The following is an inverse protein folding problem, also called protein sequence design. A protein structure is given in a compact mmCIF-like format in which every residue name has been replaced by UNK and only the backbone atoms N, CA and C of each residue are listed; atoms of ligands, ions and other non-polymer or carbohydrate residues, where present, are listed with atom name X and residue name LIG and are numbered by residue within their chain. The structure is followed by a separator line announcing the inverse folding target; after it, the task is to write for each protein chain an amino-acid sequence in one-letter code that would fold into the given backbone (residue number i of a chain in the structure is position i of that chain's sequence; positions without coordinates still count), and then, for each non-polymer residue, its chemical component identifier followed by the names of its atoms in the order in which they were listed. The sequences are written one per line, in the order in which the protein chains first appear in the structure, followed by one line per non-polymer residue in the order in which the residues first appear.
data_IF_758408359040
#
_entry.id   IF_758408359040
#
_cell.length_a   1.000
_cell.length_b   1.000
_cell.length_c   1.000
_cell.angle_alpha   90.00
_cell.angle_beta   90.00
_cell.angle_gamma   90.00
#
_symmetry.space_group_name_H-M   'P 1'
#
loop_
_entity.id
_entity.type
_entity.pdbx_description
1 polymer ?
#
# COMPACT_ATOMS: atom_id res chain seq x y z
N UNK A 1 31.44 -3.01 38.37
CA UNK A 1 31.13 -2.04 36.90
C UNK A 1 31.58 -2.68 35.56
N UNK A 2 29.88 -3.00 35.01
CA UNK A 2 30.09 -3.90 33.63
C UNK A 2 30.84 -3.02 32.51
N UNK A 3 31.68 -3.87 32.01
CA UNK A 3 32.06 -2.94 30.44
C UNK A 3 31.69 -2.11 29.79
N UNK A 4 31.87 -1.26 28.98
CA UNK A 4 30.97 -0.48 28.42
C UNK A 4 31.25 -1.38 27.14
N UNK A 5 31.88 -2.77 26.93
CA UNK A 5 31.92 -3.31 25.61
C UNK A 5 30.59 -4.34 25.81
N UNK A 6 30.38 -4.73 27.15
CA UNK A 6 29.10 -5.67 27.06
C UNK A 6 27.65 -4.96 27.34
N UNK A 7 27.45 -3.23 27.03
CA UNK A 7 26.34 -2.95 27.02
C UNK A 7 25.61 -2.78 25.58
N UNK A 8 27.30 -2.71 24.48
CA UNK A 8 26.60 -2.59 22.56
C UNK A 8 25.63 -3.58 22.49
N UNK A 9 25.52 -4.78 22.83
CA UNK A 9 24.51 -5.33 21.92
C UNK A 9 23.11 -5.54 23.09
N UNK A 10 23.11 -5.30 23.87
CA UNK A 10 21.67 -5.04 24.81
C UNK A 10 20.59 -4.41 24.19
N UNK A 11 21.24 -2.89 23.51
CA UNK A 11 20.14 -1.64 23.18
C UNK A 11 19.67 -2.17 21.56
N UNK A 12 18.17 -2.41 21.52
CA UNK A 12 17.91 -2.37 20.13
C UNK A 12 17.51 -0.42 19.47
N UNK A 13 17.50 -0.66 19.04
CA UNK A 13 16.77 0.92 17.72
C UNK A 13 15.38 0.64 16.88
N UNK A 14 14.69 1.42 16.99
CA UNK A 14 13.24 1.05 16.28
C UNK A 14 12.39 1.93 16.06
N UNK A 15 11.95 2.09 15.10
CA UNK A 15 10.84 2.61 14.62
C UNK A 15 9.66 2.02 14.44
N UNK A 16 8.06 3.07 14.20
CA UNK A 16 6.82 1.63 14.48
C UNK A 16 5.67 3.17 13.86
N UNK A 17 5.40 2.76 12.89
CA UNK A 17 4.80 3.84 11.90
C UNK A 17 3.67 3.08 10.98
N UNK A 18 2.95 3.83 10.14
CA UNK A 18 1.52 3.27 9.60
C UNK A 18 2.33 3.00 8.08
N UNK A 19 3.04 4.11 7.26
CA UNK A 19 3.44 3.92 6.34
C UNK A 19 2.60 3.42 5.10
N UNK A 20 1.66 4.68 4.83
CA UNK A 20 0.49 3.77 4.81
C UNK A 20 -0.10 4.98 3.53
N UNK A 21 0.54 5.03 2.11
CA UNK A 21 1.29 4.13 1.55
C UNK A 21 3.09 5.08 1.91
N UNK A 22 3.70 3.65 1.66
CA UNK A 22 5.50 4.62 2.04
C UNK A 22 5.29 5.43 1.09
N UNK A 23 6.62 6.56 1.91
CA UNK A 23 6.92 7.74 0.67
C UNK A 23 8.06 7.88 0.94
N UNK A 24 8.77 9.01 0.48
CA UNK A 24 10.19 9.52 0.13
C UNK A 24 10.05 10.20 1.96
N UNK A 25 9.26 10.74 2.31
CA UNK A 25 9.39 11.07 3.90
C UNK A 25 9.58 10.28 4.76
N UNK A 26 8.91 8.82 4.79
CA UNK A 26 9.22 7.69 5.37
C UNK A 26 10.69 7.30 5.42
N UNK A 27 11.12 7.24 3.95
CA UNK A 27 12.71 6.86 3.82
C UNK A 27 13.66 8.24 4.84
N UNK A 28 13.12 9.02 5.40
CA UNK A 28 14.10 10.48 6.34
C UNK A 28 14.09 9.55 7.28
N UNK A 29 12.84 9.20 7.58
CA UNK A 29 12.68 8.59 9.20
C UNK A 29 13.44 7.43 8.96
N UNK A 30 13.62 6.69 8.31
CA UNK A 30 14.84 5.46 8.44
C UNK A 30 15.89 5.69 8.09
N UNK A 31 16.56 6.88 7.39
CA UNK A 31 17.97 7.27 7.38
C UNK A 31 18.18 7.74 8.84
N UNK A 32 17.05 8.73 9.80
CA UNK A 32 17.29 9.49 11.00
C UNK A 32 17.58 7.53 12.32
N UNK A 33 16.95 6.80 11.93
CA UNK A 33 16.84 5.39 12.71
C UNK A 33 18.14 5.23 12.64
N UNK A 34 18.96 5.12 11.05
CA UNK A 34 20.19 4.28 11.36
C UNK A 34 21.17 4.92 11.72
N UNK A 35 21.01 6.77 11.43
CA UNK A 35 21.92 7.74 11.89
C UNK A 35 22.09 7.26 13.57
N UNK A 36 21.12 7.30 14.57
CA UNK A 36 20.64 6.95 15.98
C UNK A 36 21.26 5.57 16.08
N UNK A 37 20.89 4.59 15.03
CA UNK A 37 21.57 3.14 15.40
C UNK A 37 23.22 3.32 15.25
N UNK A 38 23.82 4.34 13.88
CA UNK A 38 25.32 4.46 14.34
C UNK A 38 25.83 4.75 15.55
N UNK A 39 25.02 5.68 16.53
CA UNK A 39 25.80 5.98 17.78
C UNK A 39 25.31 4.98 18.49
N UNK A 40 25.08 4.21 18.70
CA UNK A 40 24.92 2.64 19.24
C UNK A 40 25.35 1.52 18.51
N UNK A 41 26.65 1.34 18.88
CA UNK A 41 27.36 0.53 17.86
C UNK A 41 26.87 -1.22 18.25
N UNK A 42 26.72 -2.01 17.14
CA UNK A 42 26.60 -3.14 17.81
C UNK A 42 25.26 -3.69 17.62
N UNK A 43 23.97 -2.40 18.41
CA UNK A 43 22.77 -2.46 17.95
C UNK A 43 22.06 -2.80 17.23
N UNK A 44 20.88 -3.54 17.34
CA UNK A 44 19.95 -4.03 15.77
C UNK A 44 19.02 -3.10 15.31
N UNK A 45 18.75 -2.79 13.84
CA UNK A 45 17.95 -1.68 13.63
C UNK A 45 16.60 -2.55 13.48
N UNK A 46 15.36 -2.06 13.55
CA UNK A 46 13.97 -3.03 13.70
C UNK A 46 13.24 -1.44 12.83
N UNK A 47 12.41 -1.72 11.55
CA UNK A 47 11.26 -0.93 11.89
C UNK A 47 9.82 -1.74 11.17
N UNK A 48 9.16 -1.18 11.98
CA UNK A 48 7.86 -2.21 12.04
C UNK A 48 6.58 -1.14 11.40
N UNK A 49 6.47 -1.64 10.53
CA UNK A 49 5.02 -1.40 9.83
C UNK A 49 3.49 -1.38 10.50
N UNK A 50 2.93 -0.55 11.12
CA UNK A 50 1.61 -1.22 11.63
C UNK A 50 0.52 -1.94 10.83
N UNK A 51 0.05 -2.81 11.82
CA UNK A 51 -1.03 -3.88 11.12
C UNK A 51 -2.51 -2.80 10.75
N UNK A 52 -2.51 -1.36 11.43
CA UNK A 52 -3.83 -0.75 10.96
C UNK A 52 -4.05 -0.74 9.46
N UNK A 53 -5.41 -1.37 8.87
CA UNK A 53 -6.00 -1.16 7.71
C UNK A 53 -7.25 -0.41 8.15
N UNK A 54 -7.64 1.14 7.16
CA UNK A 54 -9.01 1.55 7.04
C UNK A 54 -8.79 2.00 5.55
N UNK A 55 -9.87 1.97 4.58
CA UNK A 55 -10.19 2.61 3.33
C UNK A 55 -9.51 3.79 3.05
N UNK A 56 -9.90 4.59 4.45
CA UNK A 56 -10.05 6.23 3.83
C UNK A 56 -8.05 6.79 4.24
N UNK A 57 -7.95 6.01 5.69
CA UNK A 57 -6.59 6.36 6.38
C UNK A 57 -5.73 5.18 6.52
N UNK A 58 -5.37 4.31 6.16
CA UNK A 58 -4.59 3.16 6.19
C UNK A 58 -4.90 2.14 4.86
N UNK A 59 -4.87 2.51 3.22
CA UNK A 59 -5.48 1.09 2.81
C UNK A 59 -5.07 0.34 3.11
N UNK A 60 -3.76 0.43 2.15
CA UNK A 60 -2.55 -0.80 2.29
C UNK A 60 -2.82 -1.91 3.42
N UNK A 61 -2.98 -2.93 2.93
CA UNK A 61 -2.84 -4.68 4.30
C UNK A 61 -0.96 -4.13 4.48
N UNK A 62 -0.78 -5.08 5.52
CA UNK A 62 0.19 -4.95 6.38
C UNK A 62 1.58 -5.84 5.13
N UNK A 63 0.95 -7.04 4.98
CA UNK A 63 1.77 -7.39 3.78
C UNK A 63 2.18 -7.04 2.09
N UNK A 64 1.46 -6.16 1.75
CA UNK A 64 1.62 -5.22 0.53
C UNK A 64 2.55 -4.41 1.31
N UNK A 65 1.94 -3.26 2.53
CA UNK A 65 3.08 -2.58 2.74
C UNK A 65 4.37 -2.82 3.08
N UNK A 66 4.89 -3.66 3.55
CA UNK A 66 6.09 -4.54 4.11
C UNK A 66 6.96 -4.34 2.34
N UNK A 67 5.75 -5.10 1.54
CA UNK A 67 6.75 -5.48 0.59
C UNK A 67 6.87 -4.35 -0.51
N UNK A 68 6.13 -3.04 -0.28
CA UNK A 68 6.50 -2.27 -1.06
C UNK A 68 7.64 -1.39 -0.55
N UNK A 69 7.54 -1.55 0.69
CA UNK A 69 8.41 -0.68 1.84
C UNK A 69 10.10 -1.03 1.38
N UNK A 70 10.06 -2.99 1.05
CA UNK A 70 11.32 -3.69 1.39
C UNK A 70 11.42 -2.99 -0.74
N UNK A 71 10.97 -2.62 -1.44
CA UNK A 71 11.47 -2.15 -2.76
C UNK A 71 11.27 -0.57 -2.61
N UNK A 72 11.00 0.20 -2.18
CA UNK A 72 11.28 1.17 -1.91
C UNK A 72 12.61 1.82 -1.52
N UNK A 73 12.81 0.84 -0.21
CA UNK A 73 13.90 1.29 0.76
C UNK A 73 15.00 0.10 0.85
N UNK A 74 15.80 -0.24 -0.23
CA UNK A 74 16.07 -1.48 -0.62
C UNK A 74 17.70 -1.85 0.79
N UNK A 75 18.13 0.11 0.76
CA UNK A 75 19.34 -0.43 1.84
C UNK A 75 18.97 -0.84 3.08
N UNK A 76 17.76 -0.36 3.14
CA UNK A 76 16.88 -1.52 4.52
C UNK A 76 16.07 -2.07 4.93
N UNK A 77 15.96 -2.97 3.41
CA UNK A 77 15.21 -4.86 3.24
C UNK A 77 15.04 -5.29 4.37
N UNK A 78 16.79 -5.19 5.23
CA UNK A 78 16.43 -6.38 6.18
C UNK A 78 16.04 -6.15 7.50
N UNK A 79 16.19 -5.05 7.35
CA UNK A 79 15.94 -3.97 8.72
C UNK A 79 14.02 -3.95 8.95
N UNK A 80 13.44 -3.68 7.38
CA UNK A 80 11.80 -3.89 7.44
C UNK A 80 11.36 -5.08 8.15
N UNK A 81 10.68 -5.10 9.51
CA UNK A 81 10.13 -6.04 9.80
C UNK A 81 8.70 -7.31 9.74
N UNK A 82 8.58 -8.46 9.31
CA UNK A 82 7.20 -8.68 9.18
C UNK A 82 7.11 -9.34 10.59
N UNK A 83 6.21 -8.38 11.81
CA UNK A 83 6.16 -9.03 12.66
C UNK A 83 4.61 -9.17 13.39
N UNK A 84 3.98 -10.09 14.22
CA UNK A 84 2.84 -10.04 14.53
C UNK A 84 2.22 -8.48 15.77
N UNK A 85 3.59 -7.94 16.01
CA UNK A 85 3.06 -6.55 16.62
C UNK A 85 2.28 -5.87 15.97
N UNK A 86 1.01 -5.34 16.64
CA UNK A 86 0.21 -4.62 16.49
C UNK A 86 0.25 -3.05 17.14
N UNK A 87 0.68 -2.71 17.59
CA UNK A 87 1.21 -1.56 19.12
C UNK A 87 2.41 -1.78 19.33
N UNK A 88 2.76 -0.46 19.54
CA UNK A 88 4.20 -0.08 20.30
C UNK A 88 4.89 -0.91 21.41
N UNK A 89 3.54 -1.63 22.51
CA UNK A 89 3.85 -2.07 23.64
C UNK A 89 4.16 -3.71 22.82
N UNK A 90 3.23 -4.08 22.07
CA UNK A 90 3.44 -5.69 21.34
C UNK A 90 5.09 -5.57 21.15
N UNK A 91 5.63 -4.64 20.38
CA UNK A 91 7.08 -4.33 19.78
C UNK A 91 7.72 -4.25 21.35
N UNK A 92 7.80 -3.55 22.11
CA UNK A 92 8.45 -3.42 23.53
C UNK A 92 8.30 -4.58 24.16
N UNK A 93 7.59 -5.65 23.92
CA UNK A 93 7.46 -7.15 24.78
C UNK A 93 8.29 -7.70 23.88
N UNK A 94 8.15 -7.80 22.47
CA UNK A 94 9.13 -8.58 21.27
C UNK A 94 10.43 -8.00 21.60
N UNK A 95 11.17 -7.31 21.92
CA UNK A 95 12.38 -6.60 21.92
C UNK A 95 13.08 -6.98 23.20
N UNK A 96 12.00 -6.61 24.28
CA UNK A 96 12.22 -7.38 25.58
C UNK A 96 12.75 -9.04 25.63
N UNK A 97 11.65 -10.03 25.01
CA UNK A 97 12.10 -11.24 25.06
C UNK A 97 12.68 -11.43 24.23
N UNK A 98 13.73 -10.63 23.34
CA UNK A 98 14.74 -11.06 22.80
C UNK A 98 15.44 -10.79 23.46
N UNK A 99 15.86 -10.31 24.64
CA UNK A 99 16.92 -10.10 25.39
C UNK A 99 17.53 -8.74 25.66
N UNK A 100 17.05 -7.48 24.59
CA UNK A 100 17.15 -6.31 24.92
C UNK A 100 17.10 -5.78 26.04
N UNK A 101 18.01 -5.09 26.54
CA UNK A 101 17.77 -4.06 27.86
C UNK A 101 17.58 -3.10 27.97
N UNK A 102 17.77 -2.39 26.77
CA UNK A 102 17.56 -0.58 26.34
C UNK A 102 16.78 -0.58 24.74
N UNK A 103 16.38 0.55 24.45
CA UNK A 103 15.60 0.61 23.51
C UNK A 103 15.79 1.97 23.06
N UNK A 104 16.04 2.18 21.62
CA UNK A 104 16.08 3.81 21.88
C UNK A 104 14.72 3.61 20.18
N UNK A 105 13.68 4.67 20.39
CA UNK A 105 12.78 4.58 19.29
C UNK A 105 12.58 5.81 18.62
N UNK A 106 12.75 6.23 17.71
CA UNK A 106 12.91 6.90 16.51
C UNK A 106 11.38 7.13 16.30
N UNK A 107 10.72 8.70 15.78
CA UNK A 107 9.71 9.33 15.85
C UNK A 107 9.37 10.24 15.09
N UNK A 108 8.62 10.73 14.11
CA UNK A 108 8.37 12.28 14.05
C UNK A 108 9.01 13.50 15.18
N UNK A 109 9.13 14.13 15.15
CA UNK A 109 9.01 15.37 16.44
C UNK A 109 7.53 15.42 17.10
N UNK A 110 6.78 15.55 16.42
CA UNK A 110 5.68 15.82 17.04
C UNK A 110 5.08 14.46 17.82
N UNK A 111 5.60 13.57 17.54
CA UNK A 111 4.90 12.15 18.32
C UNK A 111 6.20 11.88 19.66
N UNK A 112 7.36 12.53 20.07
CA UNK A 112 7.95 12.14 20.88
C UNK A 112 7.56 12.22 22.44
N UNK A 113 7.00 13.35 22.94
CA UNK A 113 6.30 13.12 23.94
C UNK A 113 5.31 12.14 23.76
N UNK A 114 4.34 11.61 23.49
CA UNK A 114 3.42 10.94 23.37
C UNK A 114 4.22 9.11 23.83
N UNK A 115 5.22 8.90 22.81
CA UNK A 115 5.98 7.80 23.10
C UNK A 115 6.34 7.64 24.46
N UNK A 116 7.30 8.50 24.70
CA UNK A 116 8.17 8.57 25.69
C UNK A 116 7.21 8.22 27.19
N UNK A 117 6.42 9.16 26.79
CA UNK A 117 5.40 9.23 28.54
C UNK A 117 4.60 7.78 28.04
N UNK A 118 4.16 7.59 27.08
CA UNK A 118 3.64 6.27 27.17
C UNK A 118 4.44 4.57 27.48
N UNK A 119 5.70 4.51 27.08
CA UNK A 119 6.26 3.72 27.14
C UNK A 119 7.42 3.46 28.44
N UNK A 120 7.77 5.13 28.98
CA UNK A 120 8.36 4.94 30.44
C UNK A 120 6.95 4.62 31.30
N UNK A 121 5.97 4.67 31.31
CA UNK A 121 4.67 4.89 32.38
C UNK A 121 4.29 3.08 32.84
N UNK A 122 4.94 2.46 31.45
CA UNK A 122 4.32 0.73 31.44
C UNK A 122 5.33 0.59 31.29
N UNK A 123 6.76 0.79 31.40
CA UNK A 123 8.07 -0.15 31.58
C UNK A 123 7.79 -0.78 33.30
N UNK A 124 8.16 -2.29 33.24
CA UNK A 124 8.26 -2.74 34.47
C UNK A 124 6.64 -3.29 34.98
N UNK A 125 5.59 -2.49 34.11
CA UNK A 125 4.29 -3.15 34.61
C UNK A 125 3.88 -4.24 33.69
N UNK A 126 3.36 -5.27 34.33
CA UNK A 126 2.69 -5.96 33.55
C UNK A 126 0.92 -6.23 33.50
N UNK A 127 1.09 -6.58 32.08
CA UNK A 127 -0.76 -5.92 31.99
C UNK A 127 -0.95 -6.56 30.35
N UNK A 128 -2.21 -6.05 30.28
CA UNK A 128 -2.71 -7.11 28.32
C UNK A 128 -1.87 -7.25 27.34
N UNK A 129 -0.98 -6.10 27.27
CA UNK A 129 0.09 -6.43 26.45
C UNK A 129 1.35 -7.16 26.53
N UNK A 130 0.98 -7.62 27.84
CA UNK A 130 2.23 -8.54 28.35
C UNK A 130 3.57 -7.71 29.30
N UNK A 131 4.51 -8.09 29.29
CA UNK A 131 5.62 -7.52 30.55
C UNK A 131 6.84 -7.33 29.53
N UNK A 132 7.63 -5.94 29.66
CA UNK A 132 8.98 -5.80 28.91
C UNK A 132 9.23 -4.41 30.83
N UNK A 133 10.39 -4.70 30.64
CA UNK A 133 11.41 -3.87 31.81
C UNK A 133 12.40 -3.69 30.98
N UNK A 134 12.55 -2.28 30.24
CA UNK A 134 14.22 -2.10 30.23
C UNK A 134 14.67 -1.14 31.10
N UNK A 135 16.21 -0.98 31.04
CA UNK A 135 17.07 -0.63 31.87
C UNK A 135 16.84 1.07 31.83
N UNK A 136 16.60 1.27 30.01
CA UNK A 136 16.72 2.46 29.42
C UNK A 136 15.56 2.26 28.06
N UNK A 137 14.79 3.31 28.21
CA UNK A 137 13.83 3.66 26.92
C UNK A 137 14.71 5.35 26.75
N UNK A 138 14.62 5.40 25.42
CA UNK A 138 14.84 6.69 24.86
C UNK A 138 13.73 6.80 23.64
N UNK A 139 13.37 7.89 23.82
CA UNK A 139 12.51 8.75 22.38
C UNK A 139 13.26 9.56 21.48
N UNK A 140 13.57 9.53 20.70
CA UNK A 140 13.78 10.53 19.96
C UNK A 140 13.34 11.12 18.56
N UNK A 141 13.47 12.33 18.23
CA UNK A 141 12.73 13.18 16.94
C UNK A 141 13.74 12.30 15.89
N UNK A 142 12.97 12.34 14.59
CA UNK A 142 13.70 12.05 13.43
C UNK A 142 14.49 13.02 12.65
N UNK A 143 13.43 14.83 13.29
CA UNK A 143 13.63 15.93 13.02
C UNK A 143 12.50 16.13 12.53
N UNK A 144 12.41 17.76 12.21
CA UNK A 144 10.65 18.65 11.77
C UNK A 144 10.30 17.80 10.70
N UNK A 145 9.28 17.57 10.35
CA UNK A 145 8.08 17.44 9.34
C UNK A 145 8.09 19.06 8.72
N UNK A 146 8.44 18.96 7.62
CA UNK A 146 7.95 20.62 6.76
C UNK A 146 6.26 20.24 6.12
N UNK A 147 5.53 19.78 6.68
CA UNK A 147 4.12 20.09 6.05
C UNK A 147 3.73 20.46 4.82
N UNK A 148 4.21 21.84 4.76
CA UNK A 148 4.32 22.94 3.44
C UNK A 148 5.74 23.08 2.52
N UNK A 149 6.73 22.41 3.05
CA UNK A 149 7.19 21.65 1.69
C UNK A 149 6.80 21.42 0.30
N UNK A 150 7.14 22.18 -0.27
CA UNK A 150 6.39 21.66 -1.68
C UNK A 150 7.27 21.09 -2.87
N UNK A 151 7.05 19.88 -3.57
CA UNK A 151 7.37 19.14 -4.62
C UNK A 151 7.80 17.63 -3.35
N UNK A 152 8.64 17.00 -3.93
CA UNK A 152 9.49 15.91 -2.85
C UNK A 152 9.91 15.68 -1.29
N UNK A 153 9.78 16.49 -1.06
CA UNK A 153 10.02 17.27 0.36
C UNK A 153 8.63 17.11 1.08
N UNK A 154 7.61 17.85 0.77
CA UNK A 154 6.05 18.02 1.40
C UNK A 154 5.42 16.64 0.86
N UNK A 155 5.52 15.74 0.07
CA UNK A 155 4.46 14.46 0.15
C UNK A 155 4.27 13.95 0.62
N UNK A 156 3.11 13.57 1.47
CA UNK A 156 2.79 12.90 2.77
C UNK A 156 2.17 11.69 2.52
N UNK A 157 2.09 10.62 2.90
CA UNK A 157 0.70 9.99 2.84
C UNK A 157 -0.44 10.37 2.58
N UNK A 158 -0.82 11.13 3.16
CA UNK A 158 -2.36 11.91 2.93
C UNK A 158 -2.45 12.73 2.16
N UNK A 159 -1.64 13.12 0.93
CA UNK A 159 -1.16 13.89 0.08
C UNK A 159 -1.27 12.78 -0.99
N UNK A 160 -0.64 11.61 -1.25
CA UNK A 160 -0.73 10.56 -2.07
C UNK A 160 -1.79 9.59 -1.85
N UNK A 161 -2.58 9.69 -0.78
CA UNK A 161 -3.70 8.79 -0.74
C UNK A 161 -4.92 10.10 -1.40
N UNK A 162 -4.73 11.66 -1.07
CA UNK A 162 -5.62 12.39 -2.10
C UNK A 162 -5.68 12.27 -3.27
N UNK A 163 -4.52 12.58 -4.20
CA UNK A 163 -3.93 11.61 -5.13
C UNK A 163 -4.47 10.54 -5.81
N UNK A 164 -4.03 9.88 -5.17
CA UNK A 164 -5.32 8.82 -5.59
C UNK A 164 -6.69 8.33 -5.75
N UNK A 165 -7.16 9.27 -5.04
CA UNK A 165 -8.65 9.34 -4.92
C UNK A 165 -9.06 10.27 -6.12
N UNK A 166 -8.48 11.30 -6.30
CA UNK A 166 -8.43 12.00 -7.91
C UNK A 166 -8.09 11.45 -9.27
N UNK A 167 -6.91 10.03 -9.21
CA UNK A 167 -6.68 9.72 -10.36
C UNK A 167 -5.62 10.58 -10.61
N UNK A 168 -4.85 11.07 -9.81
CA UNK A 168 -3.55 12.05 -10.58
C UNK A 168 -2.62 11.30 -9.94
N UNK A 169 -2.37 10.50 -10.56
CA UNK A 169 -0.81 9.44 -10.73
C UNK A 169 0.50 10.43 -10.59
N UNK A 170 0.62 11.37 -11.51
CA UNK A 170 1.45 12.14 -11.93
C UNK A 170 1.98 12.61 -10.30
N UNK A 171 0.72 13.38 -10.13
CA UNK A 171 0.49 13.85 -8.04
C UNK A 171 0.98 12.65 -7.29
N UNK A 172 0.76 11.61 -7.27
CA UNK A 172 0.93 10.27 -6.43
C UNK A 172 2.52 10.26 -6.55
N UNK A 173 3.30 10.00 -7.55
CA UNK A 173 4.47 9.94 -8.16
C UNK A 173 5.71 10.52 -7.87
N UNK A 174 5.04 12.03 -7.12
CA UNK A 174 6.36 12.70 -6.17
C UNK A 174 6.06 11.96 -4.66
N UNK A 175 5.73 11.56 -4.47
CA UNK A 175 5.79 11.02 -3.08
C UNK A 175 6.76 9.79 -3.12
N UNK A 176 6.99 9.10 -4.46
CA UNK A 176 7.47 7.47 -4.52
C UNK A 176 9.25 8.37 -4.64
N UNK A 177 10.27 7.37 -4.69
CA UNK A 177 11.32 7.33 -5.15
C UNK A 177 12.03 7.73 -5.94
N UNK A 178 12.92 8.20 -6.59
CA UNK A 178 13.31 8.52 -7.99
C UNK A 178 13.54 7.04 -9.24
N UNK A 179 12.99 6.93 -9.99
CA UNK A 179 13.37 5.41 -10.95
C UNK A 179 12.80 3.98 -10.08
N UNK A 180 11.29 4.30 -9.07
CA UNK A 180 10.76 3.22 -8.16
C UNK A 180 10.23 2.34 -9.30
N UNK A 181 10.43 1.42 -9.82
CA UNK A 181 9.36 0.73 -11.01
C UNK A 181 7.96 0.17 -10.71
N UNK A 182 7.69 0.08 -9.30
CA UNK A 182 6.25 -0.56 -9.23
C UNK A 182 5.16 0.80 -8.75
N UNK A 183 5.67 2.25 -9.15
CA UNK A 183 4.99 3.06 -9.29
C UNK A 183 3.38 3.30 -9.26
N UNK A 184 3.22 2.39 -10.35
CA UNK A 184 1.67 2.69 -10.92
C UNK A 184 0.74 1.41 -10.39
N UNK A 185 1.84 0.35 -9.93
CA UNK A 185 1.06 -0.96 -9.00
C UNK A 185 0.92 -0.55 -7.92
N UNK A 186 1.92 0.48 -6.72
CA UNK A 186 1.52 0.67 -5.72
C UNK A 186 0.10 1.56 -5.82
N UNK A 187 0.26 2.60 -6.78
CA UNK A 187 -1.13 3.53 -7.15
C UNK A 187 -2.45 2.40 -7.20
N UNK A 188 -2.69 1.75 -7.82
CA UNK A 188 -3.48 0.91 -8.57
C UNK A 188 -3.78 0.11 -7.00
N UNK A 189 -3.02 -0.46 -6.47
CA UNK A 189 -3.43 -1.44 -5.02
C UNK A 189 -3.76 -0.21 -4.20
N UNK A 190 -3.32 0.87 -4.26
CA UNK A 190 -3.81 2.15 -3.14
C UNK A 190 -5.47 2.37 -3.05
N UNK A 191 -5.63 2.54 -4.96
CA UNK A 191 -6.87 2.57 -5.41
C UNK A 191 -8.07 1.70 -5.00
N UNK A 192 -7.51 0.58 -5.46
CA UNK A 192 -8.09 -0.89 -4.99
C UNK A 192 -8.85 -1.09 -3.35
N UNK A 193 -7.77 -0.35 -2.48
CA UNK A 193 -7.70 -0.80 -1.14
C UNK A 193 -8.70 0.68 -0.55
N UNK A 194 -8.61 1.69 -1.07
CA UNK A 194 -9.52 2.65 -0.70
C UNK A 194 -11.17 2.56 -1.07
N UNK A 195 -11.18 1.32 -1.67
CA UNK A 195 -13.29 0.91 -2.37
C UNK A 195 -12.51 1.96 -3.77
N UNK A 196 -11.86 2.68 -4.10
CA UNK A 196 -12.00 3.34 -5.71
C UNK A 196 -12.76 2.37 -6.53
N UNK A 197 -13.79 1.72 -7.39
CA UNK A 197 -14.13 0.73 -8.62
C UNK A 197 -13.32 1.66 -9.58
N UNK A 198 -12.19 1.34 -9.98
CA UNK A 198 -11.69 1.72 -11.68
C UNK A 198 -13.25 1.50 -12.25
N UNK A 199 -13.74 2.89 -12.59
CA UNK A 199 -14.39 3.06 -14.04
C UNK A 199 -13.30 2.73 -14.98
N UNK A 200 -13.71 1.41 -15.44
CA UNK A 200 -13.26 0.96 -16.71
C UNK A 200 -13.78 1.70 -17.85
N UNK A 201 -13.25 2.84 -18.41
CA UNK A 201 -13.22 3.38 -19.63
C UNK A 201 -13.40 2.23 -20.55
N UNK A 202 -13.91 0.89 -20.39
CA UNK A 202 -14.06 0.10 -21.46
C UNK A 202 -13.69 0.80 -22.73
N UNK A 203 -13.66 0.90 -23.80
CA UNK A 203 -13.69 1.15 -24.93
C UNK A 203 -15.35 0.33 -25.25
N UNK A 204 -16.05 1.01 -26.43
CA UNK A 204 -17.34 0.77 -26.63
C UNK A 204 -16.83 -0.70 -27.21
N UNK A 205 -15.75 -0.98 -27.76
CA UNK A 205 -15.60 -2.77 -28.30
C UNK A 205 -15.19 -3.15 -26.95
N UNK A 206 -14.41 -3.57 -25.95
CA UNK A 206 -14.17 -4.17 -24.97
C UNK A 206 -15.37 -4.32 -24.65
N UNK A 207 -16.71 -3.75 -23.81
CA UNK A 207 -17.82 -3.41 -23.16
C UNK A 207 -18.30 -4.54 -24.12
N UNK A 208 -18.59 -4.72 -25.58
CA UNK A 208 -19.33 -5.33 -26.43
C UNK A 208 -18.52 -6.80 -25.80
N UNK A 209 -17.29 -6.67 -26.54
CA UNK A 209 -17.15 -7.95 -26.24
C UNK A 209 -16.73 -8.78 -24.83
N UNK A 210 -17.00 -7.71 -23.64
CA UNK A 210 -17.60 -8.53 -22.18
C UNK A 210 -18.90 -9.06 -22.24
N UNK A 211 -19.76 -7.91 -22.57
CA UNK A 211 -20.96 -8.69 -22.65
C UNK A 211 -21.44 -10.01 -24.00
N UNK A 212 -20.67 -10.25 -25.01
CA UNK A 212 -20.55 -11.06 -25.78
C UNK A 212 -19.96 -12.27 -24.87
N UNK A 213 -18.78 -12.30 -24.18
CA UNK A 213 -18.38 -13.22 -23.40
C UNK A 213 -19.45 -14.01 -22.45
N UNK A 214 -20.05 -12.60 -21.97
CA UNK A 214 -21.12 -13.32 -21.03
C UNK A 214 -22.20 -14.01 -21.24
N UNK A 215 -22.51 -13.54 -22.70
CA UNK A 215 -24.06 -14.19 -23.19
C UNK A 215 -24.90 -13.04 -23.36
N UNK A 216 -24.75 -12.03 -23.19
CA UNK A 216 -25.42 -11.00 -22.79
C UNK A 216 -26.17 -10.16 -24.11
N UNK A 217 -25.26 -10.65 -25.11
CA UNK A 217 -25.59 -10.18 -26.37
C UNK A 217 -24.79 -10.66 -27.54
N UNK A 218 -25.79 -10.48 -28.47
CA UNK A 218 -25.63 -11.70 -29.68
C UNK A 218 -25.27 -13.13 -29.61
N UNK A 219 -26.20 -13.67 -29.18
CA UNK A 219 -26.20 -14.95 -29.07
C UNK A 219 -26.88 -15.64 -30.48
N UNK A 220 -26.92 -17.01 -29.86
CA UNK A 220 -27.58 -17.86 -31.24
C UNK A 220 -28.61 -17.81 -31.61
N UNK A 221 -28.98 -17.90 -32.65
CA UNK A 221 -30.65 -17.21 -32.72
C UNK A 221 -31.00 -15.61 -33.04
N UNK A 222 -29.53 -14.40 -32.51
CA UNK A 222 -30.10 -13.46 -33.09
C UNK A 222 -29.77 -12.75 -33.84
N UNK A 223 -30.62 -12.14 -34.88
CA UNK A 223 -30.59 -11.54 -35.68
C UNK A 223 -30.03 -9.85 -35.89
N UNK A 224 -28.70 -9.97 -35.66
CA UNK A 224 -27.87 -8.37 -36.30
C UNK A 224 -27.57 -8.28 -36.93
N UNK A 225 -27.04 -6.88 -37.06
CA UNK A 225 -26.21 -6.25 -38.16
C UNK A 225 -25.30 -5.45 -38.35
N UNK A 226 -24.59 -6.04 -39.54
CA UNK A 226 -22.92 -5.55 -39.37
C UNK A 226 -22.80 -4.16 -39.84
N UNK A 227 -21.59 -3.74 -39.53
CA UNK A 227 -21.28 -1.96 -39.35
C UNK A 227 -21.30 -1.53 -41.52
N UNK A 228 -21.33 -2.45 -42.24
CA UNK A 228 -21.16 -2.35 -43.52
C UNK A 228 -23.02 -2.69 -43.89
N UNK A 229 -23.92 -3.09 -42.68
CA UNK A 229 -25.53 -2.43 -43.05
C UNK A 229 -26.16 -3.85 -43.53
N UNK A 230 -25.34 -5.14 -43.59
CA UNK A 230 -25.97 -6.22 -43.98
C UNK A 230 -26.52 -7.38 -42.90
N UNK A 231 -27.74 -7.70 -42.80
CA UNK A 231 -28.13 -8.41 -41.48
C UNK A 231 -27.61 -10.18 -41.57
N UNK A 232 -27.82 -10.86 -40.84
CA UNK A 232 -27.76 -12.31 -40.45
C UNK A 232 -28.00 -12.71 -39.33
N UNK A 233 -28.57 -14.25 -39.19
CA UNK A 233 -29.17 -14.69 -37.88
C UNK A 233 -27.89 -15.65 -37.74
N UNK A 234 -27.65 -15.47 -36.23
CA UNK A 234 -25.82 -15.92 -35.81
C UNK A 234 -26.58 -17.41 -35.76
N UNK A 235 -25.84 -18.48 -36.24
CA UNK A 235 -26.01 -20.12 -35.86
C UNK A 235 -24.67 -20.62 -35.24
N UNK A 236 -24.04 -19.59 -34.88
CA UNK A 236 -22.86 -20.12 -33.97
C UNK A 236 -21.52 -18.89 -33.48
N UNK A 237 -21.53 -19.10 -32.35
CA UNK A 237 -20.81 -18.54 -31.82
C UNK A 237 -18.75 -18.53 -31.37
N UNK A 238 -17.44 -17.45 -31.81
CA UNK A 238 -16.18 -17.79 -31.93
C UNK A 238 -16.10 -17.39 -30.72
N UNK A 239 -14.93 -17.28 -30.22
CA UNK A 239 -14.17 -16.13 -29.11
C UNK A 239 -14.50 -14.75 -29.44
N UNK A 240 -13.58 -14.66 -30.91
CA UNK A 240 -14.27 -12.67 -31.30
C UNK A 240 -14.81 -12.70 -32.33
N UNK A 241 -15.85 -13.53 -33.01
CA UNK A 241 -16.44 -13.92 -34.12
C UNK A 241 -17.91 -14.53 -33.41
N UNK A 242 -19.15 -14.14 -34.81
CA UNK A 242 -20.12 -14.84 -35.06
C UNK A 242 -19.87 -15.53 -36.19
N UNK A 243 -20.95 -16.82 -36.30
CA UNK A 243 -21.24 -17.34 -37.90
C UNK A 243 -22.82 -16.97 -38.24
N UNK A 244 -23.32 -16.06 -39.75
CA UNK A 244 -24.51 -16.08 -39.80
C UNK A 244 -25.07 -17.57 -40.47
N UNK A 245 -26.04 -17.79 -40.48
CA UNK A 245 -26.71 -18.70 -41.28
C UNK A 245 -25.97 -19.03 -42.60
N UNK A 246 -25.74 -18.38 -43.79
CA UNK A 246 -25.04 -18.07 -44.67
C UNK A 246 -23.45 -19.03 -44.65
N UNK A 247 -23.45 -19.20 -43.41
CA UNK A 247 -21.83 -19.23 -43.07
C UNK A 247 -21.01 -18.56 -43.17
N UNK A 248 -21.13 -17.13 -43.73
CA UNK A 248 -20.27 -16.16 -43.00
C UNK A 248 -19.72 -16.26 -41.32
N UNK A 249 -18.12 -15.67 -41.59
CA UNK A 249 -17.73 -15.08 -40.72
C UNK A 249 -17.68 -13.44 -40.27
N UNK A 250 -18.32 -13.09 -39.42
CA UNK A 250 -18.35 -12.31 -39.14
C UNK A 250 -17.33 -11.42 -37.61
N UNK A 251 -16.85 -10.86 -37.93
CA UNK A 251 -15.89 -10.24 -36.47
C UNK A 251 -16.89 -9.54 -35.72
N UNK A 252 -16.61 -9.37 -34.08
CA UNK A 252 -17.44 -8.37 -33.53
C UNK A 252 -17.18 -6.92 -33.33
N UNK A 253 -15.95 -6.50 -33.90
CA UNK A 253 -15.94 -5.24 -34.04
C UNK A 253 -16.69 -4.80 -35.63
N UNK A 254 -17.19 -5.51 -36.34
CA UNK A 254 -17.68 -5.65 -37.27
C UNK A 254 -19.35 -5.53 -37.50
N UNK A 255 -19.84 -5.60 -36.20
CA UNK A 255 -20.96 -5.79 -35.76
C UNK A 255 -21.78 -4.50 -35.37
N UNK A 256 -23.15 -4.05 -35.31
CA UNK A 256 -23.76 -2.75 -35.15
C UNK A 256 -23.80 -3.08 -33.65
N UNK A 257 -23.48 -1.71 -32.69
CA UNK A 257 -23.84 -1.86 -31.34
C UNK A 257 -25.34 -1.93 -31.16
N UNK A 258 -25.54 -3.02 -30.33
CA UNK A 258 -27.20 -3.45 -29.77
C UNK A 258 -27.92 -1.93 -28.94
N UNK A 259 -28.32 -1.08 -29.32
CA UNK A 259 -29.12 0.10 -28.95
C UNK A 259 -29.73 -0.67 -27.38
N UNK A 260 -29.42 -0.53 -26.42
CA UNK A 260 -30.33 -1.35 -24.90
C UNK A 260 -31.61 -0.46 -24.67
N UNK A 261 -32.33 -0.38 -25.42
CA UNK A 261 -33.85 0.12 -25.20
C UNK A 261 -34.28 -0.16 -23.82
N UNK A 262 -34.40 1.05 -22.93
CA UNK A 262 -34.12 1.62 -22.05
C UNK A 262 -36.09 1.29 -21.35
N UNK A 263 -36.67 0.14 -21.97
CA UNK A 263 -38.28 0.21 -21.79
C UNK A 263 -38.67 -1.71 -21.45
N UNK A 264 -37.76 -1.86 -20.06
CA UNK A 264 -39.04 -2.87 -19.51
C UNK A 264 -37.74 -3.05 -18.21
N UNK A 265 -38.47 -2.43 -16.93
CA UNK A 265 -38.69 -2.72 -15.78
C UNK A 265 -40.06 -2.45 -15.68
N UNK A 266 -41.34 -3.18 -15.76
CA UNK A 266 -42.19 -2.55 -14.83
C UNK A 266 -42.21 -4.27 -13.87
#
# INVERSE_FOLDING_TARGET
MKSFLEARGDTAVFTFGRFNPPTTGHEKLIDALAREQGKNPGAPMYVYPSHSQNAKKDPLPHNKKVAYMKKMFPKYKKDIKVSRARNVFDIAVELHNKGHKAVVMVVGSDRVDEFDNLLNKYNGVDGRHGYYGFDEIKVVSAGERDPDAEGVTGMSASKMRAAAQSDDFEQFKLGLPKGFRDGEKLFKDVRTFMGIKEEYNLTLEELNRDLYIRGEIWNVGDVVKTTDGDEGTIIRKGTNYVVFEDLRKVWLHNLEEVKQDKRNKS
#
